data_IF_588286623360
#
_entry.id   IF_588286623360
#
_cell.length_a   1.000
_cell.length_b   1.000
_cell.length_c   1.000
_cell.angle_alpha   90.00
_cell.angle_beta   90.00
_cell.angle_gamma   90.00
#
_symmetry.space_group_name_H-M   'P 1'
#
loop_
_entity.id
_entity.type
_entity.pdbx_description
1 polymer ?
#
# COMPACT_ATOMS: atom_id res chain seq x y z
N UNK A 1 -27.42 3.90 -26.75
CA UNK A 1 -27.19 3.20 -26.45
C UNK A 1 -26.01 3.74 -25.47
N UNK A 2 -26.81 3.69 -23.98
CA UNK A 2 -26.23 4.47 -22.83
C UNK A 2 -25.10 3.42 -21.96
N UNK A 3 -23.75 3.32 -22.09
CA UNK A 3 -23.40 2.72 -21.92
C UNK A 3 -22.89 2.90 -20.08
N UNK A 4 -23.49 1.82 -19.26
CA UNK A 4 -23.49 2.15 -17.56
C UNK A 4 -21.69 2.32 -17.41
N UNK A 5 -21.38 3.10 -16.58
CA UNK A 5 -19.91 3.76 -16.22
C UNK A 5 -20.08 3.06 -15.16
N UNK A 6 -20.57 2.43 -14.39
CA UNK A 6 -20.85 1.74 -12.79
C UNK A 6 -20.01 0.57 -13.04
N UNK A 7 -20.51 -0.25 -13.78
CA UNK A 7 -19.74 -1.36 -14.33
C UNK A 7 -18.67 -1.75 -14.60
N UNK A 8 -17.35 -0.61 -14.77
CA UNK A 8 -16.15 -0.56 -15.17
C UNK A 8 -15.59 -0.48 -14.06
N UNK A 9 -15.88 -1.32 -13.04
CA UNK A 9 -15.23 -1.35 -11.43
C UNK A 9 -13.89 -2.75 -11.61
N UNK A 10 -12.57 -2.14 -12.08
CA UNK A 10 -11.83 -3.55 -12.45
C UNK A 10 -11.86 -3.94 -10.83
N UNK A 11 -12.54 -5.20 -10.53
CA UNK A 11 -12.20 -6.28 -9.83
C UNK A 11 -10.83 -6.72 -9.09
N UNK A 12 -10.20 -6.57 -8.24
CA UNK A 12 -9.27 -6.61 -7.92
C UNK A 12 -8.86 -8.42 -7.20
N UNK A 13 -8.11 -9.15 -7.79
CA UNK A 13 -7.85 -10.76 -7.89
C UNK A 13 -7.58 -10.91 -6.52
N UNK A 14 -6.33 -10.26 -6.69
CA UNK A 14 -4.99 -10.77 -5.73
C UNK A 14 -4.32 -9.31 -5.21
N UNK A 15 -4.03 -9.41 -3.91
CA UNK A 15 -3.68 -8.30 -3.06
C UNK A 15 -2.67 -8.88 -2.32
N UNK A 16 -1.26 -8.52 -2.75
CA UNK A 16 -0.12 -9.27 -1.88
C UNK A 16 0.93 -7.80 -1.26
N UNK A 17 1.16 -7.64 -0.16
CA UNK A 17 2.18 -6.69 0.50
C UNK A 17 3.39 -7.86 0.88
N UNK A 18 3.94 -7.03 -0.11
CA UNK A 18 5.66 -7.65 0.36
C UNK A 18 6.67 -6.72 1.19
N UNK A 19 7.44 -6.84 1.88
CA UNK A 19 8.25 -5.97 2.53
C UNK A 19 9.50 -6.08 1.73
N UNK A 20 9.53 -4.22 1.14
CA UNK A 20 10.49 -3.75 0.70
C UNK A 20 11.99 -3.72 1.33
N UNK A 21 13.21 -3.47 0.44
CA UNK A 21 14.53 -3.67 0.59
C UNK A 21 14.96 -2.17 1.74
N UNK A 22 14.40 -1.41 1.49
CA UNK A 22 14.47 -0.11 1.74
C UNK A 22 15.04 0.06 3.57
N UNK A 23 15.28 1.49 3.29
CA UNK A 23 15.88 1.32 5.08
C UNK A 23 14.29 2.32 5.42
N UNK A 24 14.58 2.04 7.13
CA UNK A 24 13.17 2.05 7.74
C UNK A 24 13.73 3.91 8.04
N UNK A 25 12.25 4.32 8.21
CA UNK A 25 12.08 5.82 8.25
C UNK A 25 11.54 6.17 9.43
N UNK A 26 11.95 7.28 10.17
CA UNK A 26 11.08 7.80 11.49
C UNK A 26 10.93 9.07 11.15
N UNK A 27 9.09 9.38 11.72
CA UNK A 27 7.89 10.32 11.20
C UNK A 27 7.77 10.43 12.76
N UNK A 28 7.17 11.97 13.40
CA UNK A 28 6.59 12.37 13.96
C UNK A 28 5.33 12.07 13.29
N UNK A 29 4.44 11.50 14.15
CA UNK A 29 2.76 11.37 14.36
C UNK A 29 2.65 11.95 15.62
N UNK A 30 1.08 12.75 15.97
CA UNK A 30 0.61 13.15 16.97
C UNK A 30 2.00 13.63 18.21
N UNK A 31 3.10 13.86 18.11
CA UNK A 31 3.96 13.97 18.94
C UNK A 31 5.05 12.57 19.28
N UNK A 32 4.34 11.92 19.01
CA UNK A 32 5.31 10.92 19.54
C UNK A 32 6.12 10.38 17.93
N UNK A 33 7.14 9.39 18.23
CA UNK A 33 8.10 9.21 16.94
C UNK A 33 7.86 7.69 16.62
N UNK A 34 7.21 7.79 15.42
CA UNK A 34 7.02 6.49 15.03
C UNK A 34 8.16 6.15 13.48
N UNK A 35 8.30 4.49 13.60
CA UNK A 35 9.07 3.80 12.91
C UNK A 35 8.47 2.76 11.59
N UNK A 36 8.62 4.25 11.07
CA UNK A 36 7.76 3.50 9.24
C UNK A 36 9.03 2.45 8.42
N UNK A 37 7.77 1.53 7.49
CA UNK A 37 9.01 0.67 7.25
C UNK A 37 8.46 0.74 5.57
N UNK A 38 9.04 0.36 4.53
CA UNK A 38 8.66 0.16 2.98
C UNK A 38 7.41 -1.00 2.97
N UNK A 39 6.76 -0.83 2.32
CA UNK A 39 6.31 -2.42 1.79
C UNK A 39 6.07 -1.92 0.63
N UNK A 40 5.75 -2.81 -0.94
CA UNK A 40 5.68 -3.04 -1.90
C UNK A 40 4.07 -4.17 -1.70
N UNK A 41 3.17 -2.90 -2.45
CA UNK A 41 1.38 -3.78 -2.59
C UNK A 41 2.17 -3.59 -3.77
N UNK A 42 1.04 -5.18 -4.40
CA UNK A 42 0.56 -5.69 -5.40
C UNK A 42 -0.81 -5.74 -6.02
N UNK A 43 -1.05 -5.01 -6.43
CA UNK A 43 -2.53 -5.49 -6.76
C UNK A 43 -2.70 -6.24 -8.12
N UNK A 44 -3.78 -7.52 -8.26
CA UNK A 44 -3.77 -7.93 -10.08
C UNK A 44 -5.22 -7.28 -10.10
N UNK A 45 -5.42 -7.22 -11.23
CA UNK A 45 -7.17 -7.31 -11.58
C UNK A 45 -7.37 -8.76 -12.38
N UNK A 46 -7.98 -8.79 -11.84
CA UNK A 46 -9.20 -10.03 -13.00
C UNK A 46 -9.59 -9.98 -14.28
N UNK A 47 -10.08 -8.51 -14.54
CA UNK A 47 -11.12 -8.16 -15.84
C UNK A 47 -9.97 -8.06 -17.06
N UNK A 48 -8.52 -7.73 -16.84
CA UNK A 48 -7.73 -7.12 -17.93
C UNK A 48 -5.88 -7.56 -17.58
N UNK A 49 -5.86 -8.66 -16.29
CA UNK A 49 -5.33 -9.42 -15.92
C UNK A 49 -3.67 -8.09 -15.85
N UNK A 50 -4.31 -7.25 -15.64
CA UNK A 50 -2.91 -6.21 -15.43
C UNK A 50 -2.44 -5.81 -13.76
N UNK A 51 -1.45 -4.98 -13.60
CA UNK A 51 -0.89 -5.71 -12.65
C UNK A 51 -0.43 -4.53 -11.94
N UNK A 52 -1.02 -3.94 -10.61
CA UNK A 52 -0.53 -2.16 -10.31
C UNK A 52 0.42 -2.71 -9.17
N UNK A 53 1.75 -2.18 -9.41
CA UNK A 53 2.35 -2.12 -7.84
C UNK A 53 2.53 -0.86 -7.40
N UNK A 54 2.66 -0.60 -6.42
CA UNK A 54 2.55 0.67 -5.63
C UNK A 54 3.44 0.73 -4.01
N UNK A 55 4.79 1.71 -4.18
CA UNK A 55 5.16 1.81 -2.92
C UNK A 55 4.51 2.17 -2.16
N UNK A 56 4.42 1.74 -0.47
CA UNK A 56 3.47 2.47 0.75
C UNK A 56 4.40 2.29 1.45
N UNK A 57 3.88 2.98 2.93
CA UNK A 57 4.94 3.09 3.93
C UNK A 57 3.96 2.82 4.88
N UNK A 58 4.44 2.02 5.70
CA UNK A 58 3.51 1.75 6.80
C UNK A 58 4.46 1.37 8.87
N UNK A 59 3.82 2.31 9.18
CA UNK A 59 4.09 2.36 10.50
C UNK A 59 4.19 0.98 11.30
N UNK A 60 5.35 0.70 11.85
CA UNK A 60 5.66 -0.58 12.35
C UNK A 60 6.11 -0.76 13.60
N UNK A 61 6.24 0.50 14.39
CA UNK A 61 7.19 0.63 15.73
C UNK A 61 6.53 2.32 16.39
N UNK A 62 6.40 2.35 17.32
CA UNK A 62 6.48 3.62 18.52
C UNK A 62 7.70 3.60 19.01
N UNK A 63 8.60 4.62 18.87
CA UNK A 63 9.94 5.18 19.46
C UNK A 63 9.27 5.32 20.37
N UNK A 64 9.87 4.66 21.35
CA UNK A 64 9.84 5.86 23.09
C UNK A 64 11.14 6.50 23.47
N UNK A 65 11.13 7.45 22.82
CA UNK A 65 11.82 8.47 23.40
C UNK A 65 12.62 8.19 25.20
N UNK A 66 13.44 7.47 25.19
CA UNK A 66 13.94 7.50 26.91
C UNK A 66 14.50 8.59 27.55
#
# INVERSE_FOLDING_TARGET
MFVDMNNFRIRACECSLKEGVNFRLFRRKNGELVLQKEFIETTKYFDDNSKVIKQVWRDIETVNEE
#
